data_IF_000040295928
#
_entry.id   IF_000040295928
#
_cell.length_a   1.000
_cell.length_b   1.000
_cell.length_c   1.000
_cell.angle_alpha   90.00
_cell.angle_beta   90.00
_cell.angle_gamma   90.00
#
_symmetry.space_group_name_H-M   'P 1'
#
loop_
_entity.id
_entity.type
_entity.pdbx_description
1 polymer ?
#
# COMPACT_ATOMS: atom_id res chain seq x y z
N UNK A 1 -27.91 -41.54 58.52
CA UNK A 1 -27.65 -41.87 56.86
C UNK A 1 -28.47 -41.66 56.09
N UNK A 2 -27.74 -40.39 55.36
CA UNK A 2 -28.28 -39.88 54.32
C UNK A 2 -27.16 -39.69 53.09
N UNK A 3 -26.48 -40.44 52.09
CA UNK A 3 -26.28 -41.10 50.99
C UNK A 3 -26.66 -39.38 50.20
N UNK A 4 -25.99 -38.59 49.75
CA UNK A 4 -26.04 -37.64 49.11
C UNK A 4 -25.30 -37.94 47.40
N UNK A 5 -25.46 -38.50 46.85
CA UNK A 5 -24.90 -38.56 45.18
C UNK A 5 -25.03 -37.36 44.45
N UNK A 6 -23.47 -36.74 44.23
CA UNK A 6 -22.83 -35.85 43.46
C UNK A 6 -22.83 -36.38 41.87
N UNK A 7 -23.74 -35.89 41.18
CA UNK A 7 -23.75 -36.61 39.61
C UNK A 7 -22.92 -34.72 39.27
N UNK A 8 -21.60 -35.96 38.84
CA UNK A 8 -20.32 -34.55 37.72
C UNK A 8 -21.27 -34.97 36.27
N UNK A 9 -21.67 -33.42 35.71
CA UNK A 9 -22.08 -33.26 34.68
C UNK A 9 -20.86 -32.91 34.07
N UNK A 10 -20.36 -33.91 32.85
CA UNK A 10 -19.57 -33.77 32.24
C UNK A 10 -19.78 -32.89 30.99
N UNK A 11 -19.55 -32.08 30.72
CA UNK A 11 -19.11 -31.24 29.76
C UNK A 11 -18.37 -31.28 28.72
N UNK A 12 -19.41 -32.32 27.47
CA UNK A 12 -18.55 -32.35 26.63
C UNK A 12 -18.61 -31.33 25.36
N UNK A 13 -17.65 -30.66 25.13
CA UNK A 13 -17.06 -29.43 24.55
C UNK A 13 -16.76 -30.35 23.11
N UNK A 14 -17.60 -30.65 22.22
CA UNK A 14 -17.36 -30.69 20.75
C UNK A 14 -17.16 -29.50 20.27
N UNK A 15 -15.40 -30.08 20.02
CA UNK A 15 -15.16 -28.77 19.04
C UNK A 15 -15.15 -29.22 17.07
N UNK A 16 -16.23 -28.31 17.12
CA UNK A 16 -16.33 -28.63 15.57
C UNK A 16 -15.19 -27.56 15.23
N UNK A 17 -14.01 -27.75 14.85
CA UNK A 17 -13.43 -27.43 13.52
C UNK A 17 -13.97 -27.27 12.57
N UNK A 18 -14.37 -26.03 12.73
CA UNK A 18 -14.92 -25.28 11.10
C UNK A 18 -14.04 -24.99 10.12
N UNK A 19 -13.86 -25.00 9.18
CA UNK A 19 -13.00 -24.65 8.32
C UNK A 19 -13.09 -22.86 8.09
N UNK A 20 -11.40 -22.69 8.34
CA UNK A 20 -11.19 -21.54 8.56
C UNK A 20 -10.87 -20.30 7.17
N UNK A 21 -12.28 -21.10 6.52
CA UNK A 21 -11.96 -20.52 4.89
C UNK A 21 -13.72 -19.63 4.71
N UNK A 22 -13.82 -18.11 4.81
CA UNK A 22 -14.59 -17.63 5.19
C UNK A 22 -15.63 -16.63 6.13
N UNK A 23 -14.56 -16.51 6.98
CA UNK A 23 -15.47 -15.41 7.92
C UNK A 23 -15.52 -14.53 7.46
N UNK A 24 -16.58 -13.75 7.24
CA UNK A 24 -16.50 -12.46 6.89
C UNK A 24 -16.21 -11.45 8.05
N UNK A 25 -16.07 -9.96 7.83
CA UNK A 25 -15.79 -9.06 9.06
C UNK A 25 -16.78 -8.81 10.19
N UNK A 26 -18.20 -9.21 9.63
CA UNK A 26 -19.22 -9.01 11.00
C UNK A 26 -19.22 -10.31 11.74
N UNK A 27 -18.66 -11.48 11.15
CA UNK A 27 -18.89 -12.89 11.75
C UNK A 27 -18.21 -12.59 13.44
N UNK A 28 -19.52 -12.86 14.55
CA UNK A 28 -19.29 -12.60 15.82
C UNK A 28 -18.50 -14.02 16.08
N UNK A 29 -17.37 -13.85 16.92
CA UNK A 29 -16.52 -14.89 17.49
C UNK A 29 -17.00 -15.39 19.00
N UNK A 30 -17.20 -14.33 19.89
CA UNK A 30 -17.57 -14.29 20.97
C UNK A 30 -18.17 -13.41 21.53
N UNK A 31 -19.17 -14.07 22.52
CA UNK A 31 -19.42 -12.69 23.21
C UNK A 31 -19.33 -12.62 24.84
N UNK A 32 -19.36 -11.23 25.25
CA UNK A 32 -19.58 -11.34 27.00
C UNK A 32 -20.60 -10.78 27.54
N UNK A 33 -21.12 -11.45 28.28
CA UNK A 33 -22.77 -11.04 28.13
C UNK A 33 -23.51 -10.75 27.42
N UNK A 34 -24.00 -9.61 26.85
CA UNK A 34 -24.48 -9.21 25.39
C UNK A 34 -24.03 -8.57 24.68
N UNK A 35 -22.55 -8.23 24.66
CA UNK A 35 -21.47 -7.71 24.07
C UNK A 35 -20.95 -8.45 22.93
N UNK A 36 -20.92 -8.70 22.09
CA UNK A 36 -19.96 -9.47 20.70
C UNK A 36 -18.28 -8.92 20.84
N UNK A 37 -18.18 -10.03 20.32
CA UNK A 37 -17.04 -9.50 19.28
C UNK A 37 -16.47 -10.28 18.41
N UNK A 38 -16.17 -9.33 17.67
CA UNK A 38 -16.26 -9.91 15.60
C UNK A 38 -15.27 -9.61 15.45
N UNK A 39 -15.25 -10.69 14.51
CA UNK A 39 -14.05 -10.78 13.22
C UNK A 39 -12.74 -9.59 13.11
N UNK A 40 -14.08 -8.57 12.78
CA UNK A 40 -13.20 -7.06 12.63
C UNK A 40 -12.75 -6.63 13.83
N UNK A 41 -13.28 -6.71 14.85
CA UNK A 41 -12.54 -6.31 16.43
C UNK A 41 -11.20 -7.07 16.48
N UNK A 42 -11.24 -8.33 16.35
CA UNK A 42 -9.76 -9.52 16.59
C UNK A 42 -8.54 -9.28 16.01
N UNK A 43 -9.18 -8.85 14.12
CA UNK A 43 -8.49 -8.38 13.55
C UNK A 43 -7.74 -6.83 13.49
N UNK A 44 -8.70 -5.74 13.87
CA UNK A 44 -8.02 -4.66 14.29
C UNK A 44 -7.15 -4.36 15.51
N UNK A 45 -7.59 -5.17 16.52
CA UNK A 45 -6.16 -5.59 17.80
C UNK A 45 -5.23 -6.11 16.97
N UNK A 46 -4.81 -6.99 16.22
CA UNK A 46 -3.36 -7.30 16.29
C UNK A 46 -3.24 -6.71 14.22
N UNK A 47 -4.01 -6.05 14.08
CA UNK A 47 -4.08 -5.37 12.89
C UNK A 47 -1.92 -5.27 12.56
N UNK A 48 -1.56 -4.97 12.87
CA UNK A 48 0.33 -4.52 13.05
C UNK A 48 0.75 -6.02 12.73
N UNK A 49 0.45 -6.85 12.79
CA UNK A 49 0.73 -8.38 12.77
C UNK A 49 0.08 -8.80 11.93
N UNK A 50 -1.05 -9.08 11.45
CA UNK A 50 -2.03 -9.17 10.58
C UNK A 50 -1.81 -8.63 9.03
N UNK A 51 -1.32 -7.56 8.96
CA UNK A 51 -1.28 -6.71 7.71
C UNK A 51 0.07 -7.36 7.17
N UNK A 52 0.98 -7.17 7.69
CA UNK A 52 2.31 -7.63 6.80
C UNK A 52 2.13 -9.21 6.29
N UNK A 53 1.98 -10.43 7.29
CA UNK A 53 1.09 -11.54 6.98
C UNK A 53 0.25 -11.83 5.58
N UNK A 54 -0.83 -10.58 5.35
CA UNK A 54 -1.74 -10.58 4.55
C UNK A 54 -1.35 -10.27 3.33
N UNK A 55 -0.18 -9.16 3.31
CA UNK A 55 0.99 -8.60 1.85
C UNK A 55 1.82 -9.46 1.71
N UNK A 56 2.18 -10.12 2.23
CA UNK A 56 3.15 -11.81 2.23
C UNK A 56 2.29 -12.88 1.52
N UNK A 57 1.79 -13.37 2.02
CA UNK A 57 0.36 -14.37 1.27
C UNK A 57 0.32 -13.83 -0.10
N UNK A 58 -0.55 -12.51 -0.17
CA UNK A 58 -0.81 -11.87 -1.49
C UNK A 58 0.49 -12.00 -3.03
N UNK A 59 1.44 -11.57 -1.86
CA UNK A 59 2.86 -11.76 -2.89
C UNK A 59 3.01 -13.01 -3.65
N UNK A 60 2.86 -14.39 -2.35
CA UNK A 60 3.13 -15.64 -2.54
C UNK A 60 2.17 -15.90 -3.77
N UNK A 61 1.09 -15.63 -3.47
CA UNK A 61 -0.05 -16.33 -4.47
C UNK A 61 0.03 -15.19 -5.61
N UNK A 62 0.05 -13.92 -5.77
CA UNK A 62 0.18 -13.38 -6.78
C UNK A 62 1.09 -13.80 -8.24
N UNK A 63 2.22 -14.32 -7.22
CA UNK A 63 3.44 -14.68 -8.16
C UNK A 63 3.51 -16.53 -8.48
N UNK A 64 2.48 -17.13 -8.29
CA UNK A 64 2.20 -18.44 -8.54
C UNK A 64 1.50 -18.39 -9.44
N UNK A 65 0.01 -17.20 -9.17
CA UNK A 65 -0.88 -16.88 -10.25
C UNK A 65 0.04 -16.48 -11.74
N UNK A 66 0.36 -15.63 -11.44
CA UNK A 66 1.39 -15.41 -12.81
C UNK A 66 2.06 -16.48 -13.60
N UNK A 67 2.79 -17.78 -12.48
CA UNK A 67 3.33 -18.35 -13.46
C UNK A 67 2.44 -19.10 -13.70
N UNK A 68 1.00 -19.85 -13.02
CA UNK A 68 -0.12 -20.51 -13.20
C UNK A 68 -0.28 -19.56 -15.16
N UNK A 69 -1.04 -18.84 -14.87
CA UNK A 69 -1.23 -18.07 -16.39
C UNK A 69 -0.11 -17.98 -17.58
N UNK A 70 0.98 -17.55 -17.05
CA UNK A 70 2.01 -17.73 -18.10
C UNK A 70 2.13 -19.27 -18.93
N UNK A 71 2.10 -20.17 -17.76
CA UNK A 71 2.09 -22.12 -18.22
C UNK A 71 0.75 -22.18 -19.23
N UNK A 72 -0.20 -21.33 -19.06
CA UNK A 72 -1.85 -21.52 -19.39
C UNK A 72 -1.08 -20.88 -21.11
N UNK A 73 -0.71 -19.67 -20.84
CA UNK A 73 -0.87 -19.14 -22.31
C UNK A 73 0.20 -20.03 -23.13
N UNK A 74 1.46 -20.99 -22.64
CA UNK A 74 2.39 -21.54 -23.70
C UNK A 74 1.82 -22.85 -23.92
N UNK A 75 0.90 -23.81 -22.89
CA UNK A 75 0.07 -24.73 -23.33
C UNK A 75 -1.30 -24.64 -24.52
N UNK A 76 -2.04 -23.14 -23.96
CA UNK A 76 -2.67 -22.90 -25.33
C UNK A 76 -2.08 -22.70 -26.67
N UNK A 77 -1.15 -21.85 -26.40
CA UNK A 77 0.03 -21.48 -27.76
C UNK A 77 0.32 -22.65 -28.50
N UNK A 78 0.99 -23.64 -27.50
CA UNK A 78 1.73 -24.65 -28.57
C UNK A 78 0.75 -25.50 -29.02
N UNK A 79 -0.97 -25.70 -28.33
CA UNK A 79 -1.49 -27.09 -29.01
C UNK A 79 -2.50 -26.07 -30.18
N UNK A 80 -2.19 -24.95 -30.00
CA UNK A 80 -2.73 -23.99 -31.36
C UNK A 80 -1.72 -24.20 -32.94
N UNK A 81 -0.22 -24.00 -32.22
CA UNK A 81 0.53 -24.40 -33.30
C UNK A 81 1.03 -26.29 -33.82
N UNK A 82 0.80 -27.26 -33.26
CA UNK A 82 0.55 -28.61 -33.06
C UNK A 82 2.28 -28.48 -32.53
N UNK A 83 2.84 -28.29 -31.57
CA UNK A 83 4.02 -28.29 -31.28
C UNK A 83 4.29 -28.78 -29.61
N UNK A 84 5.46 -29.38 -29.43
CA UNK A 84 5.41 -29.67 -27.90
C UNK A 84 5.67 -27.88 -27.13
N UNK A 85 5.36 -28.17 -25.47
CA UNK A 85 5.58 -26.69 -25.11
C UNK A 85 6.79 -26.33 -24.79
N UNK A 86 8.03 -27.42 -24.85
CA UNK A 86 9.25 -27.10 -25.05
C UNK A 86 9.74 -26.91 -26.24
N UNK A 87 9.25 -26.99 -27.12
CA UNK A 87 9.64 -26.77 -28.51
C UNK A 87 9.50 -25.15 -28.61
N UNK A 88 8.10 -24.96 -28.22
CA UNK A 88 7.55 -23.50 -28.10
C UNK A 88 8.51 -22.52 -27.23
N UNK A 89 8.76 -22.95 -25.89
CA UNK A 89 10.12 -22.31 -25.37
C UNK A 89 10.80 -21.88 -25.83
N UNK A 90 11.54 -23.20 -26.44
CA UNK A 90 13.12 -22.81 -27.37
C UNK A 90 12.59 -21.78 -28.72
N UNK A 91 11.72 -21.90 -29.29
CA UNK A 91 11.06 -21.08 -30.02
C UNK A 91 11.65 -19.30 -29.92
N UNK A 92 10.66 -18.96 -28.55
CA UNK A 92 11.20 -17.72 -28.22
C UNK A 92 12.07 -17.54 -27.99
N UNK A 93 12.68 -17.80 -27.47
CA UNK A 93 14.13 -17.84 -27.01
C UNK A 93 15.59 -17.52 -27.85
N UNK A 94 14.55 -18.23 -29.26
CA UNK A 94 14.86 -17.91 -30.79
C UNK A 94 14.83 -16.46 -30.92
N UNK A 95 16.11 -16.00 -31.77
CA UNK A 95 15.72 -14.30 -32.02
C UNK A 95 17.65 -13.85 -32.61
N UNK A 96 17.41 -13.03 -33.08
CA UNK A 96 18.83 -12.52 -33.22
C UNK A 96 19.80 -12.34 -31.94
N UNK A 97 20.82 -13.40 -31.73
CA UNK A 97 21.81 -13.19 -30.52
C UNK A 97 22.90 -12.42 -30.97
N UNK A 98 23.09 -11.43 -31.14
CA UNK A 98 24.56 -10.55 -31.43
C UNK A 98 24.84 -10.26 -30.34
N UNK A 99 26.18 -10.79 -29.86
CA UNK A 99 27.04 -10.05 -28.93
C UNK A 99 28.57 -9.81 -29.77
N UNK A 100 28.52 -8.31 -29.53
CA UNK A 100 29.63 -8.24 -30.09
C UNK A 100 31.15 -7.78 -29.32
N UNK A 101 32.10 -8.07 -29.82
CA UNK A 101 33.68 -7.68 -28.62
C UNK A 101 33.43 -6.64 -28.28
N UNK A 102 32.88 -5.96 -28.94
CA UNK A 102 32.76 -4.17 -28.01
C UNK A 102 31.96 -4.41 -26.57
N UNK A 103 31.01 -5.40 -26.61
CA UNK A 103 30.06 -5.43 -26.10
C UNK A 103 30.62 -6.13 -25.02
N UNK A 104 31.24 -7.31 -25.16
CA UNK A 104 31.99 -8.26 -23.92
C UNK A 104 33.35 -7.55 -23.20
N UNK A 105 33.83 -6.48 -24.28
CA UNK A 105 34.96 -5.66 -23.71
C UNK A 105 34.77 -4.36 -22.93
N UNK A 106 33.32 -4.10 -23.09
CA UNK A 106 33.12 -2.70 -22.13
C UNK A 106 32.74 -3.71 -20.97
N UNK A 107 31.93 -4.95 -20.93
CA UNK A 107 31.45 -5.62 -19.90
C UNK A 107 32.85 -6.07 -19.31
N UNK A 108 33.33 -6.64 -19.71
CA UNK A 108 34.74 -7.04 -19.32
C UNK A 108 35.94 -5.91 -18.58
N UNK A 109 35.65 -4.39 -19.08
CA UNK A 109 36.30 -3.33 -18.19
C UNK A 109 35.73 -2.91 -17.03
N UNK A 110 34.51 -2.82 -17.14
CA UNK A 110 33.55 -2.41 -15.88
C UNK A 110 33.20 -3.59 -14.63
N UNK A 111 33.20 -4.68 -15.38
CA UNK A 111 33.66 -5.56 -14.11
C UNK A 111 35.34 -6.35 -13.93
N UNK A 112 36.25 -5.76 -14.13
CA UNK A 112 37.31 -6.09 -14.10
C UNK A 112 37.84 -6.49 -12.49
N UNK A 113 37.73 -6.23 -11.57
CA UNK A 113 38.04 -6.18 -10.45
C UNK A 113 36.85 -7.96 -9.93
N UNK A 114 35.95 -7.67 -10.22
CA UNK A 114 35.50 -9.45 -9.85
C UNK A 114 35.86 -10.29 -10.70
N UNK A 115 36.82 -9.99 -12.12
CA UNK A 115 37.37 -11.08 -12.67
C UNK A 115 38.79 -11.37 -12.75
N UNK A 116 39.45 -10.63 -11.00
CA UNK A 116 40.77 -10.68 -10.80
C UNK A 116 41.49 -11.79 -10.55
N UNK A 117 40.53 -12.83 -10.45
CA UNK A 117 41.47 -14.32 -10.28
C UNK A 117 41.19 -15.17 -11.42
N UNK A 118 40.58 -14.49 -12.42
CA UNK A 118 40.67 -15.89 -14.00
C UNK A 118 41.41 -14.86 -15.20
N UNK A 119 41.52 -15.39 -15.72
CA UNK A 119 42.32 -15.31 -17.00
C UNK A 119 41.52 -14.27 -18.21
N UNK A 120 42.47 -13.14 -18.52
CA UNK A 120 41.21 -12.30 -19.22
C UNK A 120 40.67 -12.67 -20.40
N UNK A 121 40.94 -14.01 -20.84
CA UNK A 121 39.98 -14.79 -22.09
C UNK A 121 38.89 -15.90 -21.28
N UNK A 122 39.14 -16.42 -20.28
CA UNK A 122 38.22 -17.05 -19.74
C UNK A 122 37.14 -16.07 -18.98
N UNK A 123 37.73 -14.87 -18.79
CA UNK A 123 36.54 -13.87 -18.56
C UNK A 123 35.75 -13.05 -19.52
N UNK A 124 36.47 -13.09 -20.04
CA UNK A 124 35.61 -12.49 -22.00
C UNK A 124 34.69 -13.96 -22.07
N UNK A 125 35.05 -14.92 -22.31
CA UNK A 125 34.15 -16.44 -22.56
C UNK A 125 33.36 -16.02 -22.15
N UNK A 126 33.39 -16.14 -20.25
CA UNK A 126 32.58 -15.72 -19.54
C UNK A 126 31.30 -15.07 -19.52
N UNK A 127 31.67 -14.02 -19.89
CA UNK A 127 31.16 -12.59 -20.34
C UNK A 127 30.00 -12.58 -21.51
N UNK A 128 30.64 -13.20 -22.87
CA UNK A 128 30.13 -14.03 -23.73
C UNK A 128 28.92 -14.74 -23.53
N UNK A 129 28.58 -15.47 -22.82
CA UNK A 129 27.92 -16.46 -22.53
C UNK A 129 26.99 -15.67 -21.70
N UNK A 130 27.18 -15.16 -21.08
CA UNK A 130 26.62 -14.64 -19.93
C UNK A 130 25.60 -12.98 -20.47
N UNK A 131 25.71 -12.44 -21.51
CA UNK A 131 25.32 -11.66 -22.05
C UNK A 131 24.77 -12.58 -23.51
N UNK A 132 24.38 -13.66 -23.85
CA UNK A 132 24.05 -14.32 -24.88
C UNK A 132 22.74 -14.67 -24.49
N UNK A 133 22.94 -15.25 -22.78
CA UNK A 133 21.66 -15.65 -22.15
C UNK A 133 21.18 -14.47 -21.58
N UNK A 134 21.49 -13.37 -21.39
CA UNK A 134 20.77 -12.15 -21.50
C UNK A 134 19.65 -12.12 -22.59
N UNK A 135 20.21 -11.88 -23.55
CA UNK A 135 19.99 -11.71 -25.05
C UNK A 135 18.33 -12.72 -25.22
N UNK A 136 18.50 -14.15 -25.01
CA UNK A 136 18.16 -14.77 -24.87
C UNK A 136 16.75 -15.04 -24.29
N UNK A 137 16.58 -14.18 -22.81
CA UNK A 137 15.96 -14.26 -22.21
C UNK A 137 15.08 -12.87 -22.60
N UNK A 138 15.70 -12.04 -23.06
CA UNK A 138 14.97 -10.52 -23.47
C UNK A 138 13.93 -10.97 -24.36
N UNK A 139 14.54 -11.90 -25.48
CA UNK A 139 13.59 -12.49 -26.40
C UNK A 139 12.46 -13.45 -25.69
N UNK A 140 12.92 -14.32 -24.96
CA UNK A 140 11.93 -15.03 -23.95
C UNK A 140 10.77 -13.84 -23.83
N UNK A 141 11.29 -13.07 -22.92
CA UNK A 141 10.10 -12.11 -22.30
C UNK A 141 9.34 -11.12 -23.04
N UNK A 142 9.44 -11.10 -24.45
CA UNK A 142 9.16 -10.29 -25.57
C UNK A 142 8.18 -11.65 -26.46
N UNK A 143 8.46 -12.59 -26.61
CA UNK A 143 7.62 -13.17 -27.16
C UNK A 143 6.61 -13.48 -25.89
N UNK A 144 6.55 -13.74 -24.51
CA UNK A 144 6.05 -14.25 -23.63
C UNK A 144 4.62 -12.92 -23.64
N UNK A 145 5.70 -11.63 -24.09
CA UNK A 145 4.09 -10.40 -23.73
C UNK A 145 3.50 -10.61 -25.08
N UNK A 146 3.79 -10.53 -26.22
CA UNK A 146 3.17 -10.96 -27.46
C UNK A 146 1.84 -11.88 -27.44
N UNK A 147 2.36 -12.91 -27.16
CA UNK A 147 1.48 -13.83 -26.52
C UNK A 147 0.73 -13.65 -25.42
N UNK A 148 0.93 -12.90 -24.25
CA UNK A 148 -0.04 -12.50 -23.62
C UNK A 148 -1.19 -11.24 -24.18
N UNK A 149 -0.81 -10.84 -25.32
CA UNK A 149 -1.34 -9.93 -25.82
C UNK A 149 -2.47 -10.57 -26.84
N UNK A 150 -2.03 -11.77 -27.35
CA UNK A 150 -2.72 -12.45 -28.60
C UNK A 150 -4.02 -13.69 -27.56
N UNK A 151 -3.37 -13.49 -26.25
CA UNK A 151 -4.67 -14.32 -25.76
C UNK A 151 -5.28 -13.58 -24.88
N UNK A 152 -6.45 -13.42 -24.68
CA UNK A 152 -7.31 -12.71 -23.42
C UNK A 152 -7.07 -13.37 -22.33
N UNK A 153 -6.43 -12.56 -21.40
CA UNK A 153 -6.06 -12.80 -19.88
C UNK A 153 -6.70 -11.88 -19.16
N UNK A 154 -7.78 -12.60 -18.76
CA UNK A 154 -8.34 -11.77 -17.18
C UNK A 154 -8.04 -12.39 -16.07
N UNK A 155 -7.92 -11.56 -15.25
CA UNK A 155 -7.31 -11.53 -13.72
C UNK A 155 -8.15 -10.98 -12.97
N UNK A 156 -8.72 -11.97 -11.84
CA UNK A 156 -9.56 -11.21 -10.95
C UNK A 156 -9.03 -11.11 -9.68
N UNK A 157 -7.74 -10.56 -9.21
CA UNK A 157 -7.01 -11.21 -7.88
C UNK A 157 -6.61 -9.84 -7.42
N UNK A 158 -7.25 -9.09 -6.53
CA UNK A 158 -7.23 -8.22 -5.94
C UNK A 158 -6.43 -8.13 -4.77
N UNK A 159 -5.35 -7.10 -4.37
CA UNK A 159 -4.68 -7.06 -2.98
C UNK A 159 -5.53 -7.37 -1.58
N UNK A 160 -5.14 -7.51 -0.45
CA UNK A 160 -5.90 -7.40 0.40
C UNK A 160 -6.36 -5.96 0.76
N UNK A 161 -7.44 -6.22 1.39
CA UNK A 161 -8.48 -4.57 1.44
C UNK A 161 -7.74 -4.82 3.01
N UNK A 162 -7.30 -3.49 4.11
CA UNK A 162 -6.57 -3.48 5.28
C UNK A 162 -8.32 -2.74 5.63
N UNK A 163 -8.55 -3.40 6.48
CA UNK A 163 -10.19 -3.09 7.26
C UNK A 163 -9.22 -2.67 8.37
N UNK A 164 -8.73 -1.24 9.17
CA UNK A 164 -8.37 -0.67 9.96
C UNK A 164 -8.82 0.45 10.34
N UNK A 165 -9.45 1.16 10.99
CA UNK A 165 -10.56 2.31 11.06
C UNK A 165 -9.26 3.50 11.64
N UNK A 166 -8.55 3.72 10.24
CA UNK A 166 -7.32 5.20 10.20
C UNK A 166 -8.25 6.61 10.14
N UNK A 167 -9.47 5.99 9.69
CA UNK A 167 -10.39 7.26 9.84
C UNK A 167 -10.86 7.10 11.42
N UNK A 168 -10.52 7.89 12.22
CA UNK A 168 -10.48 7.47 13.87
C UNK A 168 -11.83 8.93 14.17
N UNK A 169 -12.05 9.66 13.23
CA UNK A 169 -13.23 10.53 13.77
C UNK A 169 -12.72 11.58 14.16
N UNK A 170 -11.41 11.55 14.27
CA UNK A 170 -10.31 12.46 15.32
C UNK A 170 -9.70 13.23 14.05
N UNK A 171 -9.15 12.61 13.18
CA UNK A 171 -7.86 13.04 12.33
C UNK A 171 -8.75 14.38 11.24
N UNK A 172 -7.48 15.21 10.90
CA UNK A 172 -8.17 16.20 9.61
C UNK A 172 -8.58 15.22 8.53
N UNK A 173 -10.46 15.51 8.89
CA UNK A 173 -10.82 15.01 7.31
C UNK A 173 -11.65 16.18 6.52
N UNK A 174 -11.59 16.14 4.94
CA UNK A 174 -12.34 16.36 3.72
C UNK A 174 -13.26 15.56 3.26
N UNK A 175 -14.69 15.92 3.06
CA UNK A 175 -15.42 15.14 2.67
C UNK A 175 -16.59 14.48 3.54
N UNK A 176 -17.72 13.53 2.85
CA UNK A 176 -18.75 13.15 3.87
C UNK A 176 -17.99 11.82 4.78
N UNK A 177 -18.81 11.98 6.15
CA UNK A 177 -18.08 10.86 7.15
C UNK A 177 -18.55 9.55 6.42
N UNK A 178 -19.64 9.25 5.83
CA UNK A 178 -20.26 8.14 5.31
C UNK A 178 -20.01 8.13 3.61
N UNK A 179 -18.85 8.55 3.38
CA UNK A 179 -18.46 8.64 1.66
C UNK A 179 -18.01 6.84 1.48
N UNK A 180 -18.36 6.87 -0.07
CA UNK A 180 -18.12 5.08 -0.45
C UNK A 180 -16.74 5.10 -0.57
N UNK A 181 -15.51 5.77 -0.47
CA UNK A 181 -14.28 5.56 -0.54
C UNK A 181 -13.31 6.63 0.30
N UNK A 182 -12.95 6.02 1.14
CA UNK A 182 -11.58 6.56 2.07
C UNK A 182 -10.45 6.66 1.59
N UNK A 183 -9.53 7.70 1.48
CA UNK A 183 -8.22 8.00 1.30
C UNK A 183 -8.00 8.60 2.56
N UNK A 184 -6.92 7.85 3.02
CA UNK A 184 -5.80 8.14 4.57
C UNK A 184 -4.44 8.72 3.46
N UNK A 185 -4.30 9.93 3.59
CA UNK A 185 -3.07 10.62 3.35
C UNK A 185 -2.13 10.08 4.78
N UNK A 186 -0.74 9.72 4.34
CA UNK A 186 0.28 9.96 5.39
C UNK A 186 1.22 10.90 5.04
N UNK A 187 1.53 12.43 5.52
CA UNK A 187 2.05 13.24 4.58
C UNK A 187 2.95 14.07 5.96
N UNK A 188 4.28 14.61 5.10
CA UNK A 188 4.90 15.87 5.61
C UNK A 188 5.18 17.08 4.81
N UNK A 189 5.35 17.98 5.21
CA UNK A 189 4.84 19.31 4.98
C UNK A 189 6.62 20.00 5.02
N UNK A 190 7.59 19.20 4.97
CA UNK A 190 8.60 19.91 4.17
C UNK A 190 9.18 18.72 3.33
N UNK A 191 8.35 17.32 2.49
CA UNK A 191 8.64 16.71 1.84
C UNK A 191 7.91 17.57 0.31
N UNK A 192 8.34 17.30 -0.60
CA UNK A 192 8.48 18.15 -1.97
C UNK A 192 7.61 17.50 -2.42
N UNK A 193 7.26 16.12 -2.64
CA UNK A 193 6.58 15.22 -3.28
C UNK A 193 5.12 15.16 -2.84
N UNK A 194 5.12 15.57 -1.36
CA UNK A 194 3.84 15.89 -0.21
C UNK A 194 2.91 17.35 -1.03
N UNK A 195 3.92 18.25 -1.21
CA UNK A 195 3.90 19.65 -1.67
C UNK A 195 2.68 19.41 -2.90
N UNK A 196 4.07 18.90 -3.98
CA UNK A 196 3.01 18.50 -5.04
C UNK A 196 2.02 17.76 -5.87
N UNK A 197 1.51 16.62 -4.77
CA UNK A 197 0.07 15.76 -4.58
C UNK A 197 -0.81 16.75 -4.57
N UNK A 198 -0.35 18.08 -3.34
CA UNK A 198 -1.67 18.68 -2.87
C UNK A 198 -2.80 19.22 -4.00
N UNK A 199 -2.56 19.23 -5.24
CA UNK A 199 -2.84 19.84 -6.28
C UNK A 199 -4.17 18.74 -6.86
N UNK A 200 -3.35 17.51 -6.77
CA UNK A 200 -4.57 16.42 -7.33
C UNK A 200 -5.18 15.99 -6.39
N UNK A 201 -4.63 15.49 -4.78
CA UNK A 201 -5.81 15.44 -3.40
C UNK A 201 -7.00 16.35 -3.69
N UNK A 202 -6.92 17.76 -4.20
CA UNK A 202 -7.66 19.00 -4.23
C UNK A 202 -8.78 18.75 -5.57
N UNK A 203 -8.35 18.38 -6.20
CA UNK A 203 -9.09 18.02 -7.53
C UNK A 203 -10.01 16.83 -7.32
N UNK A 204 -9.49 15.72 -6.89
CA UNK A 204 -9.99 14.55 -6.47
C UNK A 204 -11.13 14.65 -5.18
N UNK A 205 -10.93 15.38 -4.22
CA UNK A 205 -12.23 15.96 -3.45
C UNK A 205 -13.11 16.99 -4.14
N UNK A 206 -12.80 17.92 -4.89
CA UNK A 206 -13.86 18.27 -5.19
C UNK A 206 -14.25 18.04 -6.87
N UNK A 207 -14.19 16.74 -7.36
CA UNK A 207 -14.46 16.72 -8.68
C UNK A 207 -15.34 15.06 -7.86
N UNK A 208 -14.54 14.03 -6.87
CA UNK A 208 -15.70 13.50 -6.37
C UNK A 208 -16.42 13.72 -5.47
N UNK A 209 -16.63 14.69 -4.77
CA UNK A 209 -17.32 15.30 -3.78
C UNK A 209 -18.08 14.57 -2.80
N UNK A 210 -19.22 13.92 -2.67
CA UNK A 210 -19.91 12.97 -1.64
C UNK A 210 -19.51 11.51 -1.63
N UNK A 211 -18.82 11.38 -2.65
CA UNK A 211 -18.00 9.65 -3.23
C UNK A 211 -16.60 9.39 -2.26
N UNK A 212 -15.66 10.63 -2.04
CA UNK A 212 -14.33 10.28 -1.55
C UNK A 212 -14.35 11.30 -0.12
N UNK A 213 -13.85 10.61 0.48
CA UNK A 213 -13.75 11.26 1.69
C UNK A 213 -11.88 10.94 2.06
N UNK A 214 -11.18 12.29 2.35
CA UNK A 214 -9.78 12.32 2.58
C UNK A 214 -9.49 12.75 3.64
N UNK A 215 -8.60 11.93 4.67
CA UNK A 215 -7.97 11.85 6.07
C UNK A 215 -6.92 12.06 5.94
N UNK A 216 -6.44 13.11 6.60
CA UNK A 216 -4.65 13.53 7.17
C UNK A 216 -4.47 12.91 8.39
N UNK A 217 -2.96 12.16 7.88
CA UNK A 217 -1.76 11.72 9.04
C UNK A 217 -0.71 12.28 9.27
N UNK A 218 -0.14 12.66 9.92
CA UNK A 218 1.25 13.10 10.26
C UNK A 218 2.39 12.05 10.15
N UNK A 219 2.95 12.27 9.30
CA UNK A 219 4.53 11.58 8.72
C UNK A 219 5.75 12.11 8.75
N UNK A 220 6.09 13.33 9.63
CA UNK A 220 7.03 13.80 9.85
C UNK A 220 8.49 13.02 9.49
N UNK A 221 9.31 12.83 9.02
CA UNK A 221 10.31 11.78 8.34
C UNK A 221 11.63 12.56 9.33
N UNK A 222 12.60 11.50 9.63
CA UNK A 222 13.94 12.02 9.58
C UNK A 222 14.70 12.49 8.77
N UNK A 223 15.51 13.57 9.24
CA UNK A 223 16.07 14.18 8.04
C UNK A 223 15.32 15.34 7.49
N UNK A 224 14.11 15.62 8.00
CA UNK A 224 13.49 16.69 7.95
C UNK A 224 13.11 17.85 8.95
N UNK A 225 13.80 18.66 9.13
CA UNK A 225 14.29 19.49 10.64
C UNK A 225 12.88 19.93 11.25
N UNK A 226 12.13 20.62 10.32
CA UNK A 226 11.42 21.32 10.50
C UNK A 226 9.65 20.93 10.74
N UNK A 227 9.58 19.50 10.20
CA UNK A 227 8.32 18.75 9.92
C UNK A 227 7.98 18.23 11.11
N UNK A 228 8.59 17.67 12.43
CA UNK A 228 8.13 17.78 13.35
C UNK A 228 6.94 18.61 13.99
N UNK A 229 8.16 19.96 14.39
CA UNK A 229 7.30 21.13 14.87
C UNK A 229 6.14 21.52 13.63
N UNK A 230 6.26 21.66 12.26
CA UNK A 230 5.21 22.19 11.48
C UNK A 230 3.74 20.89 11.71
N UNK A 231 3.91 19.71 12.11
CA UNK A 231 2.98 18.68 12.58
C UNK A 231 2.19 18.67 13.44
N UNK A 232 3.20 19.15 14.92
CA UNK A 232 2.46 19.64 15.95
C UNK A 232 1.55 21.29 15.74
N UNK A 233 2.66 22.37 15.07
CA UNK A 233 1.21 23.13 14.32
C UNK A 233 0.08 23.18 13.56
N UNK A 234 0.33 22.37 13.07
CA UNK A 234 -0.82 21.48 12.19
C UNK A 234 -2.25 20.85 13.14
N UNK A 235 -1.85 20.18 14.42
CA UNK A 235 -2.71 19.36 15.23
C UNK A 235 -3.02 21.07 16.26
N UNK A 236 -1.90 21.78 16.16
CA UNK A 236 -2.82 22.68 17.52
C UNK A 236 -3.39 24.10 16.37
N UNK A 237 -3.43 24.44 15.09
CA UNK A 237 -4.09 24.73 14.76
C UNK A 237 -5.89 23.98 14.29
N UNK A 238 -5.61 22.62 14.63
CA UNK A 238 -6.98 21.47 14.58
C UNK A 238 -7.83 22.18 15.41
N UNK A 239 -7.01 21.91 16.53
CA UNK A 239 -7.79 22.38 17.92
C UNK A 239 -8.58 23.84 18.07
N UNK A 240 -8.24 25.07 17.00
CA UNK A 240 -9.19 25.66 16.83
C UNK A 240 -9.80 25.79 15.31
N UNK A 241 -10.16 24.90 14.89
CA UNK A 241 -11.16 24.44 13.44
C UNK A 241 -10.47 25.14 11.83
N UNK A 242 -9.01 25.24 12.43
CA UNK A 242 -8.24 25.65 10.94
C UNK A 242 -7.56 24.30 10.53
N UNK A 243 -7.33 23.33 10.76
CA UNK A 243 -6.42 22.40 10.51
C UNK A 243 -6.11 22.82 8.86
N UNK A 244 -7.17 23.25 7.76
CA UNK A 244 -7.02 23.28 6.77
C UNK A 244 -6.26 24.33 5.84
N UNK A 245 -6.63 25.25 6.76
CA UNK A 245 -6.14 26.44 6.47
C UNK A 245 -4.70 26.90 6.51
N UNK A 246 -4.33 25.78 7.40
CA UNK A 246 -3.01 25.99 8.02
C UNK A 246 -2.07 25.11 7.57
N UNK A 247 -2.77 23.99 6.72
CA UNK A 247 -2.18 22.81 5.60
C UNK A 247 -1.81 23.53 4.77
N UNK A 248 -3.34 24.24 3.86
CA UNK A 248 -2.50 25.00 3.23
C UNK A 248 -1.49 25.91 2.81
N UNK A 249 -1.51 26.37 3.96
CA UNK A 249 -0.46 27.44 4.21
C UNK A 249 0.92 26.78 4.52
N UNK A 250 0.97 25.61 4.94
CA UNK A 250 2.54 25.36 5.26
C UNK A 250 2.90 24.61 3.64
N UNK A 251 1.61 24.09 2.94
CA UNK A 251 2.19 23.32 2.00
C UNK A 251 2.55 24.64 0.62
N UNK A 252 2.49 25.92 1.10
CA UNK A 252 2.25 27.27 0.34
C UNK A 252 3.66 27.27 0.80
N UNK A 253 4.12 27.37 2.25
CA UNK A 253 5.08 28.35 2.32
C UNK A 253 6.81 27.67 1.98
N UNK A 254 8.03 28.50 2.56
CA UNK A 254 9.26 28.48 2.40
C UNK A 254 9.98 27.89 3.38
N UNK A 255 9.68 28.59 4.30
CA UNK A 255 10.25 28.47 5.82
C UNK A 255 9.00 28.03 6.82
N UNK A 256 9.46 27.12 7.32
CA UNK A 256 8.59 26.29 8.50
C UNK A 256 9.18 26.08 9.72
N UNK A 257 10.34 26.89 9.99
CA UNK A 257 10.99 27.58 10.99
C UNK A 257 10.23 27.70 12.39
N UNK A 258 10.17 27.24 13.22
CA UNK A 258 9.63 27.76 14.97
C UNK A 258 8.74 29.22 14.88
N UNK A 259 9.29 30.21 14.24
CA UNK A 259 9.02 31.71 14.23
C UNK A 259 8.20 31.62 13.08
N UNK A 260 8.21 30.85 11.58
CA UNK A 260 7.06 31.25 10.82
C UNK A 260 6.22 30.37 10.86
N UNK A 261 5.45 29.21 11.57
CA UNK A 261 4.89 28.65 12.31
C UNK A 261 3.84 29.75 12.49
N UNK A 262 4.36 30.68 13.84
CA UNK A 262 3.63 31.37 14.61
C UNK A 262 3.18 32.42 14.00
N UNK A 263 3.76 33.15 12.91
CA UNK A 263 3.60 33.75 11.37
C UNK A 263 2.50 33.61 10.97
N UNK A 264 2.45 32.86 10.38
CA UNK A 264 0.98 31.52 9.57
C UNK A 264 -0.04 31.43 10.37
N UNK A 265 0.42 31.19 12.26
CA UNK A 265 -0.65 31.02 12.85
C UNK A 265 -1.54 32.58 13.16
N UNK A 266 -0.73 33.41 13.05
CA UNK A 266 -1.64 34.75 12.99
C UNK A 266 -2.23 35.46 12.21
N UNK A 267 -1.71 34.97 11.34
CA UNK A 267 -1.95 35.62 9.83
C UNK A 267 -3.71 34.71 9.41
N UNK A 268 -3.72 33.55 10.17
CA UNK A 268 -4.92 32.64 10.15
C UNK A 268 -5.73 32.93 11.07
N UNK A 269 -5.70 34.32 12.26
CA UNK A 269 -6.43 34.71 13.04
C UNK A 269 -6.61 33.61 14.20
N UNK A 270 -5.53 32.77 14.46
CA UNK A 270 -5.39 32.00 15.66
C UNK A 270 -4.98 32.33 16.46
N UNK A 271 -5.67 31.91 17.99
CA UNK A 271 -5.29 32.80 19.41
C UNK A 271 -4.04 32.41 20.09
N UNK A 272 -2.85 33.65 19.56
CA UNK A 272 -1.82 33.52 19.60
C UNK A 272 -1.45 32.87 20.63
N UNK A 273 -1.77 32.74 22.19
CA UNK A 273 -1.43 31.98 23.42
C UNK A 273 -2.01 30.63 23.53
N UNK A 274 -3.15 30.66 23.49
CA UNK A 274 -3.57 29.45 22.96
C UNK A 274 -3.07 28.42 21.75
N UNK A 275 -2.90 28.60 20.91
CA UNK A 275 -1.89 28.00 19.97
C UNK A 275 -0.12 27.73 20.48
N UNK A 276 0.08 28.68 21.27
CA UNK A 276 1.46 28.67 22.25
C UNK A 276 1.97 27.07 22.94
N UNK A 277 1.00 27.54 23.75
CA UNK A 277 0.43 26.50 24.75
C UNK A 277 0.35 25.13 24.35
N UNK A 278 -0.52 25.09 23.37
CA UNK A 278 -0.77 23.81 22.71
C UNK A 278 0.80 23.33 21.90
N UNK A 279 1.55 24.32 21.43
CA UNK A 279 2.70 23.94 20.90
C UNK A 279 3.73 23.14 22.13
N UNK A 280 3.45 23.76 23.17
CA UNK A 280 4.56 22.90 23.90
C UNK A 280 3.93 22.27 25.23
N UNK A 281 2.49 21.29 24.90
CA UNK A 281 1.68 20.51 25.06
C UNK A 281 2.54 18.97 24.90
N UNK A 282 1.81 18.51 25.93
CA UNK A 282 2.42 16.89 25.81
C UNK A 282 1.15 16.34 24.74
N UNK A 283 0.24 17.10 24.59
CA UNK A 283 -1.22 16.36 24.04
C UNK A 283 -0.57 16.60 22.35
N UNK A 284 0.23 18.00 21.91
CA UNK A 284 0.45 18.19 20.71
C UNK A 284 1.36 16.74 19.94
N UNK A 285 2.35 16.45 21.18
CA UNK A 285 3.47 15.86 20.80
C UNK A 285 2.86 14.20 20.80
N UNK A 286 1.69 13.54 21.90
CA UNK A 286 1.66 12.65 21.46
C UNK A 286 0.30 12.34 20.52
N UNK A 287 -0.62 13.22 19.79
CA UNK A 287 -1.32 12.91 18.70
C UNK A 287 -0.54 12.61 17.08
N UNK A 288 1.29 13.36 17.36
CA UNK A 288 1.84 12.74 16.36
C UNK A 288 2.15 11.49 16.28
N UNK A 289 3.14 11.41 17.42
CA UNK A 289 3.65 10.12 17.90
C UNK A 289 2.29 8.80 17.73
N UNK A 290 0.87 9.37 17.72
CA UNK A 290 -0.10 8.41 17.21
C UNK A 290 -0.38 7.84 15.56
N UNK A 291 -0.08 9.23 15.49
CA UNK A 291 -0.04 8.98 13.55
C UNK A 291 1.60 8.09 12.98
N UNK A 292 2.46 8.29 13.83
CA UNK A 292 4.05 7.62 13.24
C UNK A 292 3.29 6.43 13.76
N UNK A 293 3.27 5.84 15.09
CA UNK A 293 2.85 4.40 15.31
C UNK A 293 1.53 3.95 14.78
N UNK A 294 0.98 4.35 13.08
CA UNK A 294 0.18 4.29 13.01
C UNK A 294 0.64 3.70 11.68
N UNK A 295 1.73 4.70 10.87
CA UNK A 295 2.33 4.56 9.51
C UNK A 295 3.29 3.07 9.90
N UNK A 296 4.09 3.38 11.25
CA UNK A 296 4.75 1.99 11.46
C UNK A 296 4.17 0.92 11.58
N UNK A 297 3.13 1.11 11.49
CA UNK A 297 2.13 -0.53 11.76
C UNK A 297 1.63 -0.78 10.54
N UNK A 298 1.71 -0.19 9.59
CA UNK A 298 1.42 -0.31 7.86
C UNK A 298 2.40 -0.09 7.05
N UNK A 299 3.65 -0.16 7.90
CA UNK A 299 5.42 -0.16 7.25
C UNK A 299 5.03 0.77 6.09
N UNK A 300 4.72 1.95 6.50
CA UNK A 300 4.66 3.65 5.60
C UNK A 300 6.02 3.94 6.51
N UNK A 301 7.01 4.26 5.31
CA UNK A 301 8.00 4.64 5.42
C UNK A 301 8.75 5.76 4.71
N UNK A 302 7.99 6.23 3.79
CA UNK A 302 8.24 6.92 2.99
C UNK A 302 6.50 8.16 2.61
N UNK A 303 6.77 9.21 2.54
CA UNK A 303 5.59 10.42 2.10
C UNK A 303 5.87 11.22 0.53
N UNK A 304 4.70 11.01 0.00
CA UNK A 304 3.36 10.78 0.09
C UNK A 304 3.46 9.47 0.36
N UNK A 305 2.05 8.77 1.54
CA UNK A 305 1.79 7.14 1.30
C UNK A 305 0.49 7.64 1.57
N UNK A 306 -0.59 6.66 0.99
CA UNK A 306 -1.62 6.89 0.67
C UNK A 306 -2.61 5.31 1.13
N UNK A 307 -3.56 5.29 2.10
CA UNK A 307 -4.24 3.85 2.01
C UNK A 307 -5.56 4.40 1.59
N UNK A 308 -6.50 3.38 0.53
CA UNK A 308 -6.80 4.16 -0.53
C UNK A 308 -8.37 2.50 0.28
N UNK A 309 -9.06 2.85 0.26
CA UNK A 309 -10.00 1.72 1.21
C UNK A 309 -9.36 0.33 1.67
N UNK A 310 -8.27 0.63 1.83
CA UNK A 310 -6.82 -0.31 3.08
C UNK A 310 -6.43 -0.70 2.45
N UNK A 311 -5.71 -0.10 0.87
CA UNK A 311 -4.73 -0.70 -0.26
C UNK A 311 -4.00 0.43 0.02
N UNK A 312 -2.67 0.12 0.32
CA UNK A 312 -1.68 0.38 0.48
C UNK A 312 -0.74 1.19 -1.03
N UNK A 313 -0.67 2.86 -1.27
CA UNK A 313 -0.23 3.27 -2.12
C UNK A 313 0.89 4.06 -1.80
N UNK A 314 2.11 3.91 -2.21
CA UNK A 314 3.54 4.59 -1.78
C UNK A 314 3.30 5.70 -3.23
N UNK A 315 3.95 6.97 -2.87
CA UNK A 315 4.00 7.90 -3.44
C UNK A 315 3.68 8.86 -4.56
N UNK A 316 3.74 10.44 -4.72
CA UNK A 316 3.10 10.94 -5.29
C UNK A 316 2.57 10.67 -7.18
N UNK A 317 0.65 10.54 -6.64
CA UNK A 317 0.58 9.58 -8.10
C UNK A 317 -0.04 11.05 -8.95
N UNK A 318 -0.31 10.58 -10.35
CA UNK A 318 -1.16 11.70 -10.82
C UNK A 318 -2.16 11.40 -10.95
N UNK A 319 -3.02 12.77 -11.04
CA UNK A 319 -4.79 12.47 -11.12
C UNK A 319 -5.47 11.70 -11.61
N UNK A 320 -4.79 11.21 -12.95
CA UNK A 320 -5.32 9.99 -13.76
C UNK A 320 -4.69 8.88 -13.45
N UNK A 321 -3.77 8.55 -12.63
CA UNK A 321 -3.89 6.92 -11.80
C UNK A 321 -4.57 6.99 -10.74
N UNK A 322 -4.86 8.01 -9.56
CA UNK A 322 -5.43 8.22 -9.04
C UNK A 322 -7.04 8.09 -9.23
N UNK A 323 -8.05 8.28 -10.13
CA UNK A 323 -8.84 8.50 -11.11
C UNK A 323 -9.53 6.61 -11.56
N UNK A 324 -7.89 6.45 -11.78
CA UNK A 324 -8.20 4.98 -12.16
C UNK A 324 -8.44 3.75 -10.62
N UNK A 325 -7.51 4.48 -10.13
CA UNK A 325 -7.59 3.52 -8.99
C UNK A 325 -9.31 3.79 -8.06
N UNK A 326 -9.78 5.11 -7.93
CA UNK A 326 -10.88 5.45 -7.09
C UNK A 326 -12.52 4.86 -7.67
N UNK A 327 -12.16 4.91 -9.47
CA UNK A 327 -12.90 4.18 -10.41
C UNK A 327 -13.46 2.79 -10.12
N UNK A 328 -12.30 2.34 -10.06
CA UNK A 328 -11.99 0.44 -10.02
C UNK A 328 -12.81 0.29 -8.41
N UNK A 329 -12.32 1.11 -7.29
CA UNK A 329 -13.00 0.90 -6.35
C UNK A 329 -14.50 1.27 -6.01
N UNK A 330 -14.51 2.33 -6.35
CA UNK A 330 -16.43 2.72 -6.91
C UNK A 330 -16.56 1.85 -7.58
N UNK A 331 -16.46 0.91 -8.17
CA UNK A 331 -17.40 0.21 -9.29
C UNK A 331 -17.33 -1.35 -8.76
N UNK A 332 -16.31 -1.53 -7.69
CA UNK A 332 -16.34 -2.71 -6.93
C UNK A 332 -17.20 -3.15 -5.90
N UNK A 333 -17.19 -1.82 -5.29
CA UNK A 333 -18.54 -1.71 -4.12
C UNK A 333 -19.50 -1.60 -4.77
N UNK A 334 -20.49 -1.35 -5.87
CA UNK A 334 -21.80 -1.83 -6.45
C UNK A 334 -21.97 -3.01 -6.79
N UNK A 335 -20.76 -4.19 -6.88
CA UNK A 335 -20.73 -5.45 -7.35
C UNK A 335 -21.10 -6.22 -6.25
N UNK A 336 -20.44 -5.82 -4.82
CA UNK A 336 -20.82 -6.00 -3.71
C UNK A 336 -22.22 -6.14 -2.77
N UNK A 337 -22.86 -4.69 -3.31
CA UNK A 337 -24.58 -4.55 -2.69
C UNK A 337 -25.23 -5.47 -3.36
N UNK A 338 -24.89 -5.79 -4.79
CA UNK A 338 -25.96 -6.45 -5.43
C UNK A 338 -25.99 -7.72 -5.26
N UNK A 339 -24.92 -8.44 -4.36
CA UNK A 339 -24.86 -9.94 -4.48
C UNK A 339 -25.42 -9.91 -3.11
N UNK A 340 -25.53 -9.13 -2.24
CA UNK A 340 -26.18 -9.34 -0.70
C UNK A 340 -27.06 -9.13 -0.67
N UNK A 341 -28.05 -9.18 -1.41
CA UNK A 341 -29.65 -8.81 -1.98
C UNK A 341 -30.44 -9.98 -2.70
N UNK A 342 -29.60 -10.90 -2.80
CA UNK A 342 -30.17 -11.88 -3.94
C UNK A 342 -30.39 -13.09 -2.84
#
# INVERSE_FOLDING_TARGET
MFFQSSRAMSLLILLMAAPVLGQTPETVLARVNDKEITQKQVDDSIAAQLYPLQQQLYAIRKAALENLVTRKILESEAAARGVPVEELRKQLTQGEIRVTDAQVEDAYKQNASFFASMSSDEARERLRLDLENQARMKNYRAGLEALRKKWIVSIDFSPPVFVSDLDDGISPARGLANARLTIVEFSDFECPFCKQVQSTLKQIVDGYGRDVRLVFKHLPLEGHRNSFPAARAAYCAAEQDRFWQFHDALFSAQDLSPPALERIASDLGLASERFKRCLNSEQSRAAIVKDLEAAKLFRIDSTPSFIVNGKLIKGALSFADFRKIIEQELSGNLNQKQSSTN
#
